data_IF_368742483386
#
_entry.id   IF_368742483386
#
_cell.length_a   1.000
_cell.length_b   1.000
_cell.length_c   1.000
_cell.angle_alpha   90.00
_cell.angle_beta   90.00
_cell.angle_gamma   90.00
#
_symmetry.space_group_name_H-M   'P 1'
#
loop_
_entity.id
_entity.type
_entity.pdbx_description
1 polymer ?
#
# COMPACT_ATOMS: atom_id res chain seq x y z
N UNK A 1 1.92 28.46 7.16
CA UNK A 1 2.23 27.72 5.94
C UNK A 1 1.94 25.98 6.31
N UNK A 2 1.47 25.33 5.85
CA UNK A 2 1.67 24.00 5.90
C UNK A 2 1.11 23.46 4.75
N UNK A 3 1.21 23.00 3.86
CA UNK A 3 0.14 22.22 2.85
C UNK A 3 0.44 21.27 2.58
N UNK A 4 -1.26 20.96 2.06
CA UNK A 4 -1.68 19.61 1.84
C UNK A 4 -1.40 17.72 2.32
N UNK A 5 -2.52 18.09 3.50
CA UNK A 5 -3.23 16.41 3.66
C UNK A 5 -4.56 16.71 2.68
N UNK A 6 -3.70 16.03 1.10
CA UNK A 6 -4.55 15.69 0.58
C UNK A 6 -5.03 14.18 1.25
N UNK A 7 -6.47 13.76 1.88
CA UNK A 7 -7.21 12.99 1.65
C UNK A 7 -7.36 12.37 0.23
N UNK A 8 -6.04 11.46 0.40
CA UNK A 8 -6.09 10.88 -1.18
C UNK A 8 -7.44 9.53 -1.01
N UNK A 9 -8.39 9.70 -1.51
CA UNK A 9 -9.60 9.42 -2.16
C UNK A 9 -9.31 8.27 -3.02
N UNK A 10 -8.72 7.22 -2.58
CA UNK A 10 -8.48 5.82 -3.28
C UNK A 10 -9.87 5.66 -3.96
N UNK A 11 -9.21 5.62 -5.56
CA UNK A 11 -10.71 5.62 -6.41
C UNK A 11 -10.27 4.10 -7.17
N UNK A 12 -11.43 3.50 -7.15
CA UNK A 12 -11.24 1.88 -8.20
C UNK A 12 -10.37 2.17 -9.19
N UNK A 13 -9.82 1.23 -9.42
CA UNK A 13 -8.66 0.91 -10.54
C UNK A 13 -7.27 2.14 -10.01
N UNK A 14 -7.31 2.52 -9.08
CA UNK A 14 -6.03 3.11 -8.76
C UNK A 14 -4.91 2.50 -8.07
N UNK A 15 -3.45 2.32 -7.91
CA UNK A 15 -2.86 1.85 -7.73
C UNK A 15 -2.14 2.86 -6.61
N UNK A 16 -2.70 2.59 -5.10
CA UNK A 16 -1.84 3.29 -4.50
C UNK A 16 -0.07 2.14 -3.98
N UNK A 17 0.63 3.16 -3.95
CA UNK A 17 2.24 2.80 -3.70
C UNK A 17 2.28 3.46 -2.09
N UNK A 18 2.73 2.07 -1.22
CA UNK A 18 2.94 2.72 0.59
C UNK A 18 4.47 2.35 0.39
N UNK A 19 5.04 3.09 0.73
CA UNK A 19 6.64 2.95 1.37
C UNK A 19 6.78 2.58 2.49
N UNK A 20 7.71 1.62 3.29
CA UNK A 20 7.62 1.04 4.15
C UNK A 20 9.12 1.45 4.98
N UNK A 21 9.36 1.21 5.68
CA UNK A 21 10.82 1.08 6.21
C UNK A 21 11.38 -0.33 6.76
N UNK A 22 10.44 -1.12 7.16
CA UNK A 22 10.25 -2.56 7.40
C UNK A 22 9.24 -3.47 6.23
N UNK A 23 9.47 -4.63 6.31
CA UNK A 23 8.56 -5.90 5.60
C UNK A 23 7.12 -5.48 6.22
N UNK A 24 6.36 -5.86 5.71
CA UNK A 24 4.97 -6.29 5.69
C UNK A 24 4.84 -7.69 6.92
N UNK A 25 4.55 -6.92 8.08
CA UNK A 25 3.75 -7.87 8.83
C UNK A 25 2.79 -9.42 8.20
N UNK A 26 2.93 -10.30 8.70
CA UNK A 26 1.29 -10.81 8.27
C UNK A 26 0.12 -10.55 8.15
N UNK A 27 -0.61 -9.65 9.72
CA UNK A 27 -1.56 -8.88 10.00
C UNK A 27 -1.48 -7.95 8.65
N UNK A 28 -0.38 -6.91 8.70
CA UNK A 28 -0.49 -5.86 7.69
C UNK A 28 -0.44 -6.19 6.48
N UNK A 29 0.39 -7.37 5.73
CA UNK A 29 -0.14 -8.36 4.49
C UNK A 29 -1.91 -8.60 4.65
N UNK A 30 -2.19 -8.96 5.62
CA UNK A 30 -4.12 -8.94 5.48
C UNK A 30 -4.58 -7.88 5.48
N UNK A 31 -4.49 -6.56 6.04
CA UNK A 31 -5.05 -5.29 6.24
C UNK A 31 -5.61 -5.02 4.74
N UNK A 32 -3.87 -5.26 4.04
CA UNK A 32 -3.50 -4.48 2.65
C UNK A 32 -4.64 -5.00 1.45
N UNK A 33 -4.92 -6.71 1.95
CA UNK A 33 -5.38 -7.34 1.03
C UNK A 33 -6.79 -6.88 1.64
N UNK A 34 -7.35 -6.93 2.82
CA UNK A 34 -8.79 -6.35 2.77
C UNK A 34 -8.76 -5.30 2.06
N UNK A 35 -8.19 -3.91 2.65
CA UNK A 35 -8.15 -2.75 2.17
C UNK A 35 -8.62 -2.75 0.66
N UNK A 36 -7.36 -3.22 -0.01
CA UNK A 36 -7.59 -3.54 -1.59
C UNK A 36 -8.93 -4.04 -1.95
N UNK A 37 -9.67 -4.92 -1.05
CA UNK A 37 -10.59 -5.58 -1.54
C UNK A 37 -11.94 -4.47 -1.24
N UNK A 38 -11.79 -3.99 -0.09
CA UNK A 38 -13.13 -3.00 0.07
C UNK A 38 -12.96 -1.85 -0.78
N UNK A 39 -12.05 -1.36 -1.19
CA UNK A 39 -11.63 -0.09 -2.30
C UNK A 39 -11.82 -0.68 -3.88
N UNK A 40 -11.61 -1.95 -4.24
CA UNK A 40 -11.47 -2.42 -5.33
C UNK A 40 -9.86 -1.38 -5.69
N UNK A 41 -8.94 -1.22 -5.18
CA UNK A 41 -7.65 -0.71 -5.21
C UNK A 41 -6.61 -1.68 -5.35
N UNK A 42 -5.81 -1.53 -6.63
CA UNK A 42 -4.34 -2.37 -6.16
C UNK A 42 -3.71 -1.70 -5.03
N UNK A 43 -3.05 -2.06 -4.00
CA UNK A 43 -2.25 -1.70 -2.95
C UNK A 43 -0.48 -2.29 -3.28
N UNK A 44 0.19 -1.47 -3.48
CA UNK A 44 1.86 -1.83 -3.98
C UNK A 44 2.59 -1.42 -2.66
N UNK A 45 3.23 -2.60 -2.06
CA UNK A 45 3.75 -1.94 -0.29
C UNK A 45 5.20 -2.17 -1.09
N UNK A 46 6.28 -1.15 -0.67
CA UNK A 46 7.74 -1.41 -0.98
C UNK A 46 8.03 -0.89 0.21
N UNK A 47 9.50 -1.91 0.30
CA UNK A 47 9.91 -1.44 1.52
C UNK A 47 11.56 -1.42 1.65
N UNK A 48 12.90 -1.29 1.95
CA UNK A 48 14.16 -1.45 2.12
C UNK A 48 14.69 -2.22 2.83
N UNK A 49 14.65 -3.36 2.47
CA UNK A 49 16.10 -4.22 3.47
C UNK A 49 17.33 -3.90 3.06
N UNK A 50 18.30 -4.69 3.77
CA UNK A 50 19.81 -4.31 3.50
C UNK A 50 20.17 -3.92 2.12
N UNK A 51 19.43 -3.02 2.08
CA UNK A 51 19.80 -2.12 0.69
C UNK A 51 19.01 -2.10 -0.71
N UNK A 52 18.22 -3.51 -0.75
CA UNK A 52 17.30 -3.88 -1.63
C UNK A 52 16.40 -3.26 -1.85
N UNK A 53 15.39 -3.25 -2.69
CA UNK A 53 14.82 -2.64 -2.40
C UNK A 53 13.35 -3.77 -2.81
N UNK A 54 12.17 -4.22 -2.08
CA UNK A 54 11.44 -5.38 -1.55
C UNK A 54 9.93 -4.63 -2.26
N UNK A 55 9.26 -5.65 -2.89
CA UNK A 55 7.91 -5.33 -3.53
C UNK A 55 7.02 -6.26 -2.85
N UNK A 56 5.63 -5.86 -2.59
CA UNK A 56 4.45 -6.52 -2.40
C UNK A 56 3.46 -6.27 -3.02
N UNK A 57 2.59 -6.96 -3.84
CA UNK A 57 1.44 -6.15 -4.14
C UNK A 57 -0.21 -7.81 -3.75
N UNK A 58 -0.89 -6.07 -3.51
CA UNK A 58 -2.52 -6.98 -2.80
C UNK A 58 -2.80 -6.36 -4.08
N UNK A 59 -4.07 -7.08 -5.12
CA UNK A 59 -4.99 -7.29 -5.39
C UNK A 59 -6.01 -7.33 -5.75
N UNK A 60 -7.52 -6.57 -5.71
CA UNK A 60 -8.57 -7.06 -5.20
C UNK A 60 -8.82 -8.00 -6.15
N UNK A 61 -9.48 -9.10 -5.31
CA UNK A 61 -10.01 -10.63 -6.29
C UNK A 61 -10.98 -10.44 -7.42
#
# INVERSE_FOLDING_TARGET
EARAVRSISLQVDQSMTITGQLPPCPSCRGAMNRASQETGATIVYQWRENGRTHRWIATPK
#
